data_IF_965664471566
#
_entry.id   IF_965664471566
#
_cell.length_a   1.000
_cell.length_b   1.000
_cell.length_c   1.000
_cell.angle_alpha   90.00
_cell.angle_beta   90.00
_cell.angle_gamma   90.00
#
_symmetry.space_group_name_H-M   'P 1'
#
loop_
_entity.id
_entity.type
_entity.pdbx_description
1 polymer ?
#
# COMPACT_ATOMS: atom_id res chain seq x y z
N UNK A 1 3.52 -12.60 17.44
CA UNK A 1 4.60 -11.18 16.49
C UNK A 1 5.95 -12.33 16.47
N UNK A 2 6.25 -13.13 17.25
CA UNK A 2 7.65 -13.73 17.27
C UNK A 2 7.75 -14.12 15.91
N UNK A 3 6.64 -14.76 15.22
CA UNK A 3 6.59 -15.52 14.23
C UNK A 3 7.68 -14.08 12.78
N UNK A 4 7.38 -12.99 12.73
CA UNK A 4 7.48 -12.34 12.30
C UNK A 4 8.81 -11.68 12.41
N UNK A 5 9.42 -11.65 13.49
CA UNK A 5 10.96 -11.61 14.08
C UNK A 5 11.78 -13.00 13.30
N UNK A 6 11.38 -13.92 12.93
CA UNK A 6 11.96 -14.93 13.01
C UNK A 6 11.93 -14.83 11.60
N UNK A 7 10.93 -14.64 10.79
CA UNK A 7 10.80 -13.87 8.87
C UNK A 7 11.55 -13.14 8.60
N UNK A 8 11.59 -11.83 9.32
CA UNK A 8 12.90 -10.93 9.37
C UNK A 8 14.03 -11.05 9.68
N UNK A 9 14.31 -11.94 10.17
CA UNK A 9 15.99 -12.61 10.21
C UNK A 9 15.99 -13.73 8.91
N UNK A 10 15.48 -14.62 8.80
CA UNK A 10 15.27 -15.55 7.50
C UNK A 10 15.49 -14.51 5.94
N UNK A 11 14.93 -13.83 6.33
CA UNK A 11 14.71 -12.44 4.58
C UNK A 11 14.90 -10.90 5.05
N UNK A 12 16.37 -10.63 5.26
CA UNK A 12 16.92 -9.63 5.96
C UNK A 12 16.74 -8.32 4.66
N UNK A 13 16.30 -9.05 3.41
CA UNK A 13 16.23 -7.84 2.44
C UNK A 13 14.00 -7.79 2.22
N UNK A 14 13.82 -8.24 2.89
CA UNK A 14 11.67 -8.47 2.79
C UNK A 14 11.79 -6.91 4.05
N UNK A 15 11.50 -6.07 3.13
CA UNK A 15 10.38 -4.91 3.83
C UNK A 15 9.34 -5.41 4.63
N UNK A 16 9.20 -5.51 6.08
CA UNK A 16 7.56 -5.81 6.22
C UNK A 16 6.99 -4.65 7.00
N UNK A 17 5.62 -4.53 6.63
CA UNK A 17 4.36 -3.63 6.69
C UNK A 17 3.17 -3.95 7.49
N UNK A 18 2.96 -3.32 8.34
CA UNK A 18 2.22 -3.13 9.25
C UNK A 18 1.18 -2.74 8.85
N UNK A 19 -0.33 -3.00 8.20
CA UNK A 19 -1.21 -2.31 7.65
C UNK A 19 -2.63 -2.40 8.77
N UNK A 20 -2.94 -1.00 9.05
CA UNK A 20 -3.96 -1.04 9.50
C UNK A 20 -5.10 0.14 9.26
N UNK A 21 -6.12 -0.22 10.10
CA UNK A 21 -7.31 0.87 9.54
C UNK A 21 -7.69 1.23 10.68
N UNK A 22 -7.59 2.51 10.94
CA UNK A 22 -8.73 3.53 12.65
C UNK A 22 -7.80 2.80 13.55
N UNK A 23 -6.57 2.38 13.59
CA UNK A 23 -5.97 2.07 14.58
C UNK A 23 -5.70 2.51 16.22
N UNK A 24 -6.37 2.36 17.11
CA UNK A 24 -6.54 2.52 18.51
C UNK A 24 -4.90 2.73 19.14
N UNK A 25 -4.91 3.81 20.09
CA UNK A 25 -3.44 3.53 20.81
C UNK A 25 -3.12 2.31 21.29
N UNK A 26 -3.82 1.75 21.86
CA UNK A 26 -2.78 0.14 22.56
C UNK A 26 -2.71 -0.70 20.88
N UNK A 27 -3.22 -0.78 19.67
CA UNK A 27 -2.45 -1.30 18.79
C UNK A 27 -1.23 -0.85 18.39
N UNK A 28 -1.50 0.74 18.57
CA UNK A 28 -0.10 1.40 17.97
C UNK A 28 1.23 0.99 18.70
N UNK A 29 0.54 1.12 20.61
CA UNK A 29 2.13 0.93 21.24
C UNK A 29 2.64 -0.73 21.21
N UNK A 30 1.59 -1.55 20.78
CA UNK A 30 2.09 -2.83 20.60
C UNK A 30 2.61 -3.04 19.44
N UNK A 31 2.29 -2.55 18.11
CA UNK A 31 3.20 -2.51 16.98
C UNK A 31 4.32 -1.89 17.20
N UNK A 32 4.50 -0.61 17.66
CA UNK A 32 5.95 -0.19 17.58
C UNK A 32 6.73 -0.36 18.76
N UNK A 33 6.05 -1.23 19.95
CA UNK A 33 7.38 -2.41 20.85
C UNK A 33 8.61 -3.44 20.41
N UNK A 34 7.26 -4.05 18.88
CA UNK A 34 8.09 -5.08 18.64
C UNK A 34 9.67 -4.66 17.77
N UNK A 35 9.53 -3.75 17.53
CA UNK A 35 10.82 -2.98 16.59
C UNK A 35 10.36 -3.73 14.88
N UNK A 36 9.71 -4.99 15.06
CA UNK A 36 10.23 -5.88 13.71
C UNK A 36 9.08 -5.24 12.02
N UNK A 37 8.37 -4.00 12.17
CA UNK A 37 8.61 -3.36 11.43
C UNK A 37 8.77 -2.21 10.39
N UNK A 38 9.17 -2.77 9.34
CA UNK A 38 9.94 -1.48 8.62
C UNK A 38 8.96 0.12 8.19
N UNK A 39 7.91 -0.23 8.51
CA UNK A 39 6.90 0.84 7.93
C UNK A 39 5.13 0.32 8.49
N UNK A 40 4.41 1.47 8.42
CA UNK A 40 3.19 1.54 9.03
C UNK A 40 2.47 1.62 7.79
N UNK A 41 1.22 1.35 7.64
CA UNK A 41 0.32 1.60 6.25
C UNK A 41 -1.03 1.93 6.99
N UNK A 42 -1.33 3.24 7.35
CA UNK A 42 -2.63 3.26 7.38
C UNK A 42 -3.72 3.77 6.15
N UNK A 43 -4.68 2.18 6.42
CA UNK A 43 -5.59 2.17 4.99
C UNK A 43 -7.06 2.70 5.43
N UNK A 44 -7.35 3.40 6.84
CA UNK A 44 -8.79 3.55 7.11
C UNK A 44 -8.84 5.40 6.80
N UNK A 45 -9.53 5.74 7.57
CA UNK A 45 -9.83 7.72 7.55
C UNK A 45 -9.18 8.18 7.90
N UNK A 46 -8.23 8.11 8.71
CA UNK A 46 -6.92 8.69 9.47
C UNK A 46 -6.35 10.00 9.02
N UNK A 47 -6.68 10.71 9.81
CA UNK A 47 -6.61 12.26 9.63
C UNK A 47 -4.88 12.59 9.42
N UNK A 48 -4.16 13.72 8.56
CA UNK A 48 -2.84 14.02 8.79
C UNK A 48 -2.09 14.15 10.05
N UNK A 49 -3.09 14.60 10.90
CA UNK A 49 -2.54 14.93 11.85
C UNK A 49 -2.06 13.26 12.99
N UNK A 50 -3.41 12.62 12.70
CA UNK A 50 -3.06 11.36 13.20
C UNK A 50 -2.31 10.33 12.74
N UNK A 51 -1.89 10.35 11.45
CA UNK A 51 -0.76 9.34 10.69
C UNK A 51 0.50 10.24 10.74
N UNK A 52 0.72 11.49 11.61
CA UNK A 52 1.75 11.90 11.52
C UNK A 52 2.41 11.84 12.78
N UNK A 53 1.77 11.64 13.47
CA UNK A 53 1.27 11.62 14.90
C UNK A 53 2.17 10.35 15.37
N UNK A 54 1.25 9.20 15.09
CA UNK A 54 1.41 7.83 14.99
C UNK A 54 2.62 6.95 14.09
N UNK A 55 2.50 7.84 13.11
CA UNK A 55 3.90 7.25 11.84
C UNK A 55 5.07 7.49 12.12
N UNK A 56 5.05 8.93 13.24
CA UNK A 56 6.97 8.84 13.95
C UNK A 56 7.32 8.08 14.44
N UNK A 57 6.33 7.09 15.43
CA UNK A 57 7.35 5.18 16.28
C UNK A 57 7.48 4.49 15.05
N UNK A 58 7.49 4.64 13.79
CA UNK A 58 8.29 3.81 12.72
C UNK A 58 8.92 4.38 11.87
N UNK A 59 10.13 3.70 11.03
CA UNK A 59 11.37 4.22 10.29
C UNK A 59 10.34 4.74 9.33
N UNK A 60 9.48 4.17 8.24
CA UNK A 60 8.74 4.74 7.69
C UNK A 60 7.02 4.67 7.99
N UNK A 61 5.73 5.49 7.36
CA UNK A 61 4.61 5.40 7.10
C UNK A 61 3.90 5.73 5.82
N UNK A 62 3.11 4.78 5.76
CA UNK A 62 2.40 4.84 4.46
C UNK A 62 1.18 5.26 4.49
N UNK A 63 0.30 6.55 4.02
CA UNK A 63 -1.20 6.86 4.04
C UNK A 63 -1.61 6.05 2.21
N UNK A 64 -2.54 5.29 2.56
CA UNK A 64 -3.19 4.66 1.51
C UNK A 64 -4.71 5.79 1.25
N UNK A 65 -4.56 5.51 -0.01
CA UNK A 65 -6.25 6.79 -0.28
C UNK A 65 -6.75 5.75 -1.43
N UNK A 66 -7.68 5.91 -1.24
CA UNK A 66 -9.18 5.18 -1.68
C UNK A 66 -9.45 6.05 -2.90
N UNK A 67 -8.65 5.94 -4.51
CA UNK A 67 -8.98 7.19 -5.55
C UNK A 67 -10.26 6.57 -6.87
N UNK A 68 -11.44 7.61 -6.79
CA UNK A 68 -12.38 7.11 -7.45
C UNK A 68 -12.53 8.26 -8.69
N UNK A 69 -11.52 9.49 -8.07
CA UNK A 69 -12.12 10.89 -8.62
C UNK A 69 -10.84 11.76 -8.43
N UNK A 70 -10.29 12.76 -9.15
CA UNK A 70 -9.14 14.10 -8.36
C UNK A 70 -9.82 14.60 -7.79
N UNK A 71 -11.08 14.33 -6.77
CA UNK A 71 -11.21 15.29 -5.92
C UNK A 71 -10.48 14.44 -4.35
N UNK A 72 -10.69 12.99 -4.65
CA UNK A 72 -10.12 11.93 -3.59
C UNK A 72 -8.54 12.02 -3.75
N UNK A 73 -7.94 13.26 -4.47
CA UNK A 73 -6.55 13.14 -4.24
C UNK A 73 -5.96 14.10 -3.89
N UNK A 74 -7.27 15.39 -3.43
CA UNK A 74 -6.39 16.56 -3.28
C UNK A 74 -6.06 16.80 -1.64
N UNK A 75 -6.72 15.48 -0.61
CA UNK A 75 -5.96 15.66 0.56
C UNK A 75 -4.87 15.08 0.27
N UNK A 76 -4.45 14.35 -0.67
CA UNK A 76 -2.93 13.74 -0.33
C UNK A 76 -2.01 14.61 -0.24
N UNK A 77 -1.50 15.38 -0.37
CA UNK A 77 -0.44 16.65 -0.31
C UNK A 77 -0.71 17.00 0.88
N UNK A 78 -1.58 16.87 1.96
CA UNK A 78 -1.77 16.98 3.77
C UNK A 78 -1.15 16.08 4.19
N UNK A 79 -1.11 15.52 4.19
CA UNK A 79 0.15 13.57 4.59
C UNK A 79 1.28 14.16 4.43
N UNK A 80 2.14 14.43 5.08
CA UNK A 80 3.10 14.87 5.67
C UNK A 80 4.16 13.37 5.58
N UNK A 81 4.07 12.83 4.78
CA UNK A 81 4.57 11.23 3.97
C UNK A 81 5.17 11.82 2.73
N UNK A 82 6.38 11.14 2.58
CA UNK A 82 6.58 10.78 1.07
C UNK A 82 5.76 9.77 0.42
N UNK A 83 4.96 8.63 1.18
CA UNK A 83 4.89 7.74 0.89
C UNK A 83 3.43 7.48 0.29
N UNK A 84 2.55 7.32 -0.81
CA UNK A 84 1.62 7.47 -0.74
C UNK A 84 1.24 6.36 -1.26
N UNK A 85 -0.20 5.28 -0.82
CA UNK A 85 -0.46 4.25 -1.32
C UNK A 85 -2.28 4.28 -2.30
N UNK A 86 -1.80 4.45 -3.84
CA UNK A 86 -3.24 5.01 -4.41
C UNK A 86 -3.84 3.46 -4.68
N UNK A 87 -5.20 3.13 -4.16
CA UNK A 87 -6.28 2.06 -4.67
C UNK A 87 -7.15 2.56 -4.87
N UNK A 88 -8.40 1.27 -5.61
CA UNK A 88 -9.90 1.34 -6.23
C UNK A 88 -10.60 1.18 -5.03
N UNK A 89 -11.31 2.76 -4.98
CA UNK A 89 -11.71 2.58 -4.23
C UNK A 89 -13.94 1.98 -4.57
N UNK A 90 -14.08 0.84 -3.61
CA UNK A 90 -15.51 0.37 -3.74
C UNK A 90 -15.59 0.45 -2.20
N UNK A 91 -17.45 1.16 -2.56
CA UNK A 91 -18.22 1.48 -1.47
C UNK A 91 -18.61 0.60 -0.87
N UNK A 92 -18.12 0.39 0.71
CA UNK A 92 -18.18 -0.15 1.71
C UNK A 92 -17.02 -1.16 2.23
N UNK A 93 -16.09 -1.38 1.40
CA UNK A 93 -15.30 -2.41 1.63
C UNK A 93 -13.86 -1.14 1.46
N UNK A 94 -12.70 -1.92 2.67
CA UNK A 94 -11.77 -1.48 2.66
C UNK A 94 -10.59 -2.63 1.75
N UNK A 95 -10.09 -1.80 0.96
CA UNK A 95 -9.06 -2.96 -0.06
C UNK A 95 -9.51 -4.15 -0.70
N UNK A 96 -8.58 -4.68 -1.65
CA UNK A 96 -8.77 -6.03 -2.17
C UNK A 96 -10.40 -5.68 -3.11
N UNK A 97 -11.14 -5.20 -3.54
CA UNK A 97 -12.06 -4.94 -4.34
C UNK A 97 -11.78 -5.76 -5.96
N UNK A 98 -10.65 -5.29 -6.48
CA UNK A 98 -10.97 -6.12 -7.50
C UNK A 98 -11.03 -5.06 -8.69
N UNK A 99 -11.36 -3.94 -8.17
CA UNK A 99 -11.81 -2.83 -9.35
C UNK A 99 -10.26 -1.91 -9.48
N UNK A 100 -9.96 -1.69 -10.79
CA UNK A 100 -8.90 -1.09 -11.34
C UNK A 100 -9.03 0.23 -10.98
N UNK A 101 -7.87 0.69 -10.44
CA UNK A 101 -7.77 2.40 -10.07
C UNK A 101 -7.76 2.87 -11.78
N UNK A 102 -8.26 4.05 -11.95
CA UNK A 102 -7.97 5.28 -13.02
C UNK A 102 -6.87 5.11 -13.36
N UNK A 103 -6.06 4.25 -14.46
CA UNK A 103 -4.49 4.97 -13.98
C UNK A 103 -4.36 5.92 -14.67
N UNK A 104 -4.60 6.49 -15.12
CA UNK A 104 -4.58 7.83 -16.03
C UNK A 104 -4.71 8.68 -15.31
N UNK A 105 -5.48 8.51 -13.98
CA UNK A 105 -5.52 9.75 -12.68
C UNK A 105 -4.18 9.60 -12.00
N UNK A 106 -3.76 8.68 -11.83
CA UNK A 106 -2.56 7.90 -11.55
C UNK A 106 -1.57 8.34 -11.59
N UNK A 107 -1.57 8.38 -12.90
CA UNK A 107 -0.40 8.67 -13.68
C UNK A 107 0.10 10.42 -13.95
N UNK A 108 -1.25 11.22 -13.85
CA UNK A 108 -0.88 12.28 -13.98
C UNK A 108 -1.21 13.00 -12.28
N UNK A 109 -1.07 12.37 -11.01
CA UNK A 109 -0.62 12.58 -10.28
C UNK A 109 0.76 12.21 -9.76
N UNK A 110 0.93 11.13 -10.07
CA UNK A 110 2.46 10.90 -10.14
C UNK A 110 3.55 12.22 -11.14
N UNK A 111 2.96 11.94 -11.92
CA UNK A 111 3.73 13.14 -13.09
C UNK A 111 3.88 14.76 -12.35
N UNK A 112 2.80 15.34 -11.89
CA UNK A 112 2.65 16.46 -10.90
C UNK A 112 2.65 16.82 -9.76
N UNK A 113 3.50 15.29 -9.03
CA UNK A 113 3.81 15.75 -7.58
C UNK A 113 5.14 14.27 -7.53
N UNK A 114 6.84 15.02 -8.26
CA UNK A 114 7.68 14.12 -8.24
C UNK A 114 8.64 13.79 -6.83
N UNK A 115 7.85 14.66 -6.24
CA UNK A 115 8.31 14.08 -4.36
C UNK A 115 7.64 13.35 -3.52
N UNK A 116 6.61 12.61 -4.27
CA UNK A 116 5.37 11.94 -3.96
C UNK A 116 6.12 10.34 -4.08
N UNK A 117 6.14 9.47 -3.67
CA UNK A 117 6.34 8.38 -3.93
C UNK A 117 5.44 7.04 -3.78
N UNK A 118 4.72 7.07 -5.00
CA UNK A 118 3.47 6.52 -4.98
C UNK A 118 3.39 4.83 -5.42
N UNK A 119 3.18 4.24 -4.62
CA UNK A 119 2.39 2.96 -4.57
C UNK A 119 0.90 2.60 -5.26
N UNK A 120 1.01 1.93 -6.57
CA UNK A 120 0.02 1.41 -7.51
C UNK A 120 -0.71 0.56 -6.48
N UNK A 121 -2.07 0.32 -5.87
CA UNK A 121 -2.80 -0.46 -5.67
C UNK A 121 -3.97 -1.11 -6.60
N UNK A 122 -5.13 -1.78 -5.93
CA UNK A 122 -6.38 -1.53 -6.82
C UNK A 122 -6.20 -2.37 -7.93
N UNK A 123 -6.83 -3.82 -8.16
CA UNK A 123 -7.35 -4.74 -8.87
C UNK A 123 -5.88 -5.22 -9.93
N UNK A 124 -4.62 -5.06 -9.48
CA UNK A 124 -3.95 -5.86 -10.05
C UNK A 124 -3.29 -6.93 -9.83
N UNK A 125 -3.08 -7.46 -11.09
CA UNK A 125 -2.67 -9.06 -10.65
C UNK A 125 -1.34 -9.27 -12.43
N UNK A 126 -1.38 -10.74 -12.22
CA UNK A 126 -0.36 -10.79 -13.46
C UNK A 126 -0.09 -10.32 -14.65
N UNK A 127 -1.22 -10.03 -14.79
CA UNK A 127 -1.82 -9.94 -16.70
C UNK A 127 -1.97 -8.16 -17.01
N UNK A 128 -1.82 -7.55 -15.79
CA UNK A 128 -2.38 -5.80 -15.73
C UNK A 128 -1.08 -5.58 -15.40
N UNK A 129 -0.44 -6.03 -14.28
CA UNK A 129 0.60 -5.28 -13.67
C UNK A 129 1.78 -4.52 -14.58
N UNK A 130 2.52 -4.96 -15.37
CA UNK A 130 2.91 -4.40 -16.64
C UNK A 130 2.98 -3.25 -17.17
N UNK A 131 1.31 -3.13 -17.69
CA UNK A 131 0.87 -1.93 -18.45
C UNK A 131 0.93 -1.44 -17.48
N UNK A 132 -0.01 -1.28 -16.18
CA UNK A 132 0.02 -0.40 -15.55
C UNK A 132 1.33 0.12 -14.78
N UNK A 133 2.28 -0.26 -14.39
CA UNK A 133 3.17 0.24 -14.47
C UNK A 133 3.80 0.90 -15.32
N UNK A 134 3.80 0.46 -16.62
CA UNK A 134 4.17 1.24 -17.76
C UNK A 134 3.81 2.70 -18.00
N UNK A 135 2.85 2.40 -18.08
CA UNK A 135 1.44 3.65 -17.73
C UNK A 135 1.81 4.85 -16.71
N UNK A 136 1.52 4.09 -15.26
CA UNK A 136 1.02 5.16 -14.41
C UNK A 136 2.81 5.68 -14.11
N UNK A 137 4.08 4.63 -13.81
CA UNK A 137 5.26 5.11 -13.48
C UNK A 137 5.58 5.15 -12.13
N UNK A 138 4.58 4.42 -11.08
CA UNK A 138 4.51 4.15 -9.83
C UNK A 138 5.86 4.39 -9.24
N UNK A 139 6.32 3.79 -8.36
CA UNK A 139 7.91 3.63 -7.55
C UNK A 139 7.86 2.38 -6.85
N UNK A 140 6.43 1.88 -6.92
CA UNK A 140 6.38 0.54 -6.22
C UNK A 140 4.46 -0.51 -6.73
N UNK A 141 4.24 -1.12 -6.89
CA UNK A 141 3.27 -1.81 -7.14
C UNK A 141 2.54 -2.63 -6.06
N UNK A 142 1.09 -2.96 -5.77
CA UNK A 142 0.94 -3.67 -4.50
C UNK A 142 -0.15 -4.54 -5.06
N UNK A 143 -0.44 -5.83 -4.21
CA UNK A 143 -1.40 -6.86 -4.83
C UNK A 143 -1.81 -6.99 -3.84
N UNK A 144 -3.28 -7.73 -3.56
CA UNK A 144 -3.68 -8.45 -2.49
C UNK A 144 -4.32 -9.37 -3.37
N UNK A 145 -6.04 -9.35 -3.43
CA UNK A 145 -6.69 -10.46 -4.50
C UNK A 145 -6.31 -10.86 -5.42
N UNK A 146 -5.35 -10.28 -6.04
CA UNK A 146 -4.94 -10.86 -8.15
C UNK A 146 -4.19 -11.80 -7.74
N UNK A 147 -3.19 -11.85 -6.56
CA UNK A 147 -2.43 -13.03 -6.19
C UNK A 147 -3.45 -14.54 -5.49
N UNK A 148 -4.53 -14.31 -5.19
CA UNK A 148 -4.99 -15.43 -4.53
C UNK A 148 -5.86 -16.44 -5.40
N UNK A 149 -5.62 -17.51 -4.74
CA UNK A 149 -6.30 -19.06 -5.45
C UNK A 149 -8.05 -18.64 -4.51
N UNK A 150 -7.70 -18.34 -3.18
CA UNK A 150 -9.29 -18.29 -2.68
C UNK A 150 -8.96 -16.81 -1.66
N UNK A 151 -10.39 -16.18 -1.50
CA UNK A 151 -9.83 -15.06 -0.50
C UNK A 151 -8.90 -15.52 0.62
N UNK A 152 -7.61 -14.71 1.05
CA UNK A 152 -6.57 -14.63 2.01
C UNK A 152 -6.08 -15.83 1.79
N UNK A 153 -6.21 -16.47 0.93
CA UNK A 153 -4.98 -17.55 0.78
C UNK A 153 -4.01 -17.78 -0.83
N UNK A 154 -2.97 -16.55 -0.81
CA UNK A 154 -2.08 -16.69 -1.59
C UNK A 154 -1.46 -17.38 -2.46
N UNK A 155 -2.06 -17.87 -4.26
CA UNK A 155 -0.97 -18.55 -4.62
C UNK A 155 0.34 -18.24 -5.17
N UNK A 156 1.01 -19.40 -5.16
CA UNK A 156 2.34 -19.00 -5.20
C UNK A 156 2.75 -19.05 -6.46
N UNK A 157 2.37 -19.38 -7.65
CA UNK A 157 2.62 -19.07 -8.64
C UNK A 157 1.89 -17.57 -9.09
N UNK A 158 1.05 -17.41 -9.30
CA UNK A 158 0.48 -15.76 -8.91
C UNK A 158 1.54 -15.13 -8.32
N UNK A 159 1.62 -15.54 -7.62
CA UNK A 159 2.97 -14.62 -6.90
C UNK A 159 3.79 -14.30 -7.62
N UNK A 160 4.52 -15.51 -8.02
CA UNK A 160 5.96 -15.24 -8.64
C UNK A 160 5.15 -14.64 -10.28
N UNK A 161 4.59 -14.50 -10.83
CA UNK A 161 4.19 -14.36 -12.34
C UNK A 161 3.93 -13.32 -12.07
N UNK A 162 3.04 -12.27 -11.13
CA UNK A 162 3.12 -11.31 -10.53
C UNK A 162 4.74 -10.42 -10.61
N UNK A 163 5.45 -10.83 -10.05
CA UNK A 163 6.67 -10.60 -9.53
C UNK A 163 7.55 -10.06 -10.70
N UNK A 164 7.38 -11.08 -11.62
CA UNK A 164 8.10 -10.94 -13.01
C UNK A 164 7.67 -10.35 -13.86
N UNK A 165 6.54 -9.58 -13.96
CA UNK A 165 5.67 -9.35 -14.94
C UNK A 165 5.70 -7.64 -14.21
N UNK A 166 5.93 -7.10 -13.32
CA UNK A 166 6.33 -6.06 -12.57
C UNK A 166 7.60 -5.80 -12.77
N UNK A 167 8.53 -6.71 -12.65
CA UNK A 167 10.25 -5.97 -13.46
C UNK A 167 10.11 -6.28 -14.70
N UNK A 168 9.47 -6.67 -15.58
CA UNK A 168 9.65 -6.32 -16.99
C UNK A 168 9.65 -4.99 -17.34
#
# INVERSE_FOLDING_TARGET
LSWILKLKADYPDVAFVAVVVNPDEALLASLGRTACFDAIQFHGDESPGFCAAAGSRFPQWIKALRIRSKLDLAPALAFETPWLLLDAAVPGTYGGSGHAVDWDLAAQFVAAHPEKRVILAGGLNPSNVTEAASKVHPHAVDVASGVESSPGVKDPEKVRDFIAAALA
#
